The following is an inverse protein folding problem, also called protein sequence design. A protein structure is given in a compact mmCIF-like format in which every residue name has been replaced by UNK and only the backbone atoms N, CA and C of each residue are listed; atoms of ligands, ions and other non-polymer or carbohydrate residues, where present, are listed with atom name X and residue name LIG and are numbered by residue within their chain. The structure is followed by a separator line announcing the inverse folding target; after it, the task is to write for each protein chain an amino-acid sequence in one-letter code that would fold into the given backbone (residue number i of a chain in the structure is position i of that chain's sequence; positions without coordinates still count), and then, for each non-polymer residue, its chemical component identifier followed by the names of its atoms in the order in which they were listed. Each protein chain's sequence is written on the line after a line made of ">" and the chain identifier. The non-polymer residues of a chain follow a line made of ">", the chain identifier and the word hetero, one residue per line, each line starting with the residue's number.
data_IF_639197096551
#
_entry.id   IF_639197096551
#
_cell.length_a   1.000
_cell.length_b   1.000
_cell.length_c   1.000
_cell.angle_alpha   90.00
_cell.angle_beta   90.00
_cell.angle_gamma   90.00
#
_symmetry.space_group_name_H-M   'P 1'
#
loop_
_entity.id
_entity.type
_entity.pdbx_description
1 polymer ?
#
# COMPACT_ATOMS: atom_id res chain seq x y z
N UNK A 1 -10.01 27.43 4.34
CA UNK A 1 -9.82 26.62 5.39
C UNK A 1 -11.16 25.72 5.61
N UNK A 2 -12.71 25.93 5.50
CA UNK A 2 -13.76 25.41 5.76
C UNK A 2 -13.90 24.32 4.51
N UNK A 3 -13.53 24.77 3.27
CA UNK A 3 -13.20 23.75 2.04
C UNK A 3 -12.09 22.41 2.60
N UNK A 4 -10.95 22.41 3.11
CA UNK A 4 -10.08 21.58 3.49
C UNK A 4 -10.57 20.63 4.36
N UNK A 5 -11.33 21.42 5.86
CA UNK A 5 -11.88 20.92 6.58
C UNK A 5 -13.21 19.61 6.42
N UNK A 6 -13.83 19.95 5.92
CA UNK A 6 -15.29 19.76 5.65
C UNK A 6 -15.25 19.15 4.16
N UNK A 7 -14.41 18.59 3.79
CA UNK A 7 -13.93 18.07 2.09
C UNK A 7 -12.51 17.35 1.94
N UNK A 8 -11.65 17.81 1.94
CA UNK A 8 -10.76 17.34 1.83
C UNK A 8 -9.67 16.14 3.19
N UNK A 9 -10.05 16.82 4.18
CA UNK A 9 -9.78 16.26 5.59
C UNK A 9 -10.30 14.48 5.47
N UNK A 10 -11.76 14.71 5.50
CA UNK A 10 -12.66 13.89 5.59
C UNK A 10 -12.35 12.53 4.63
N UNK A 11 -12.08 13.03 3.21
CA UNK A 11 -11.41 12.31 1.51
C UNK A 11 -9.87 11.59 2.42
N UNK A 12 -9.38 12.23 2.81
CA UNK A 12 -7.95 11.56 3.18
C UNK A 12 -7.98 10.82 4.19
N UNK A 13 -8.63 11.08 5.04
CA UNK A 13 -8.77 9.99 6.34
C UNK A 13 -9.93 8.46 6.06
N UNK A 14 -10.78 8.73 5.28
CA UNK A 14 -11.79 7.32 4.54
C UNK A 14 -10.58 6.78 3.67
N UNK A 15 -10.15 7.53 2.16
CA UNK A 15 -8.95 7.59 1.55
C UNK A 15 -7.91 5.85 2.21
N UNK A 16 -7.54 7.06 3.18
CA UNK A 16 -5.87 5.95 4.08
C UNK A 16 -6.98 5.20 4.52
N UNK A 17 -7.87 4.76 5.44
CA UNK A 17 -8.31 3.82 6.06
C UNK A 17 -8.89 2.71 5.31
N UNK A 18 -9.44 2.81 4.44
CA UNK A 18 -10.55 2.22 3.65
C UNK A 18 -9.34 1.51 2.70
N UNK A 19 -9.02 3.00 1.85
CA UNK A 19 -7.79 2.19 0.87
C UNK A 19 -6.52 1.04 1.47
N UNK A 20 -6.73 1.29 2.68
CA UNK A 20 -5.06 0.23 3.40
C UNK A 20 -5.93 -0.96 3.66
N UNK A 21 -7.05 -1.05 4.67
CA UNK A 21 -8.07 -2.22 4.36
C UNK A 21 -7.99 -2.76 3.17
N UNK A 22 -8.07 -2.01 2.11
CA UNK A 22 -8.55 -2.64 0.59
C UNK A 22 -7.41 -3.00 0.10
N UNK A 23 -6.51 -2.55 0.20
CA UNK A 23 -4.91 -2.82 -0.07
C UNK A 23 -4.70 -3.98 0.60
N UNK A 24 -4.65 -4.21 1.83
CA UNK A 24 -4.00 -5.44 2.40
C UNK A 24 -4.88 -7.21 1.92
N UNK A 25 -6.32 -6.14 1.55
CA UNK A 25 -6.87 -7.71 1.12
C UNK A 25 -6.41 -8.04 -0.23
N UNK A 26 -6.16 -7.39 -1.04
CA UNK A 26 -5.83 -7.42 -2.72
C UNK A 26 -4.25 -7.97 -2.39
N UNK A 27 -3.40 -7.48 -1.45
CA UNK A 27 -2.32 -8.14 -1.20
C UNK A 27 -1.91 -9.12 -1.21
N UNK A 28 -2.49 -9.62 0.22
CA UNK A 28 -3.14 -11.28 0.40
C UNK A 28 -3.31 -12.13 -0.97
N UNK A 29 -4.47 -11.69 -1.72
CA UNK A 29 -4.94 -12.98 -2.80
C UNK A 29 -3.86 -12.28 -3.75
N UNK A 30 -2.88 -11.65 -3.81
CA UNK A 30 -2.11 -11.50 -4.74
C UNK A 30 -0.21 -12.29 -4.73
N UNK A 31 -0.70 -12.11 -3.25
CA UNK A 31 0.54 -13.59 -2.66
C UNK A 31 -0.12 -14.70 -2.84
N UNK A 32 -1.11 -15.29 -2.28
CA UNK A 32 -1.58 -16.54 -2.27
C UNK A 32 -1.38 -16.93 -3.44
N UNK A 33 -1.79 -15.95 -5.20
CA UNK A 33 -1.58 -16.45 -5.98
C UNK A 33 -0.51 -16.59 -6.71
N UNK A 34 0.47 -15.43 -6.35
CA UNK A 34 1.85 -15.50 -6.87
C UNK A 34 2.89 -17.33 -5.70
N UNK A 35 1.92 -17.26 -4.97
CA UNK A 35 2.89 -18.39 -4.08
C UNK A 35 2.28 -19.88 -4.63
N UNK A 36 1.11 -20.18 -4.95
CA UNK A 36 0.74 -21.10 -5.83
C UNK A 36 0.91 -21.23 -6.83
N UNK A 37 1.39 -20.30 -7.95
CA UNK A 37 1.64 -20.23 -9.46
C UNK A 37 3.44 -19.75 -10.09
N UNK A 38 3.53 -18.74 -8.84
CA UNK A 38 4.93 -18.03 -9.25
C UNK A 38 5.29 -18.04 -8.10
N UNK A 39 6.10 -19.75 -7.56
CA UNK A 39 6.83 -19.17 -6.21
C UNK A 39 8.42 -18.47 -6.51
N UNK A 40 9.02 -18.97 -7.49
CA UNK A 40 10.06 -18.43 -7.67
C UNK A 40 9.67 -16.25 -8.33
N UNK A 41 9.04 -16.19 -8.49
CA UNK A 41 8.69 -14.72 -8.32
C UNK A 41 8.53 -14.18 -7.26
N UNK A 42 8.80 -14.95 -5.70
CA UNK A 42 8.64 -14.50 -4.53
C UNK A 42 10.05 -14.23 -3.91
N UNK A 43 10.45 -13.10 -2.65
CA UNK A 43 11.78 -13.51 -2.28
C UNK A 43 12.18 -14.84 -1.98
N UNK A 44 13.18 -15.47 -2.20
CA UNK A 44 13.47 -16.49 -1.29
C UNK A 44 13.16 -16.81 0.43
N UNK A 45 12.85 -17.48 0.69
CA UNK A 45 12.44 -17.14 2.57
C UNK A 45 13.90 -17.24 3.03
N UNK A 46 14.30 -15.98 2.97
CA UNK A 46 15.27 -15.79 4.32
C UNK A 46 14.71 -15.83 5.70
N UNK A 47 14.64 -17.10 6.17
CA UNK A 47 14.67 -17.74 7.30
C UNK A 47 14.57 -16.54 8.46
N UNK A 48 16.04 -15.49 8.36
CA UNK A 48 16.52 -14.81 9.19
C UNK A 48 15.77 -13.57 8.61
N UNK A 49 15.53 -12.78 7.83
CA UNK A 49 13.96 -11.66 7.91
C UNK A 49 12.75 -11.41 8.32
N UNK A 50 12.21 -12.86 7.53
CA UNK A 50 10.91 -13.40 7.19
C UNK A 50 10.33 -14.63 8.47
N UNK A 51 11.53 -15.06 9.26
CA UNK A 51 11.03 -15.89 11.10
C UNK A 51 10.54 -15.48 11.58
N UNK A 52 9.33 -16.47 11.69
CA UNK A 52 7.84 -16.38 11.97
C UNK A 52 7.22 -15.24 11.86
N UNK A 53 7.56 -14.63 10.19
CA UNK A 53 6.55 -13.82 10.12
C UNK A 53 5.71 -14.11 9.00
N UNK A 54 5.60 -15.49 8.78
CA UNK A 54 4.40 -16.12 7.92
C UNK A 54 2.78 -15.74 8.52
N UNK A 55 2.65 -14.97 9.64
CA UNK A 55 1.58 -14.48 9.84
C UNK A 55 1.11 -12.57 9.78
N UNK A 56 2.42 -11.92 9.58
CA UNK A 56 2.52 -10.40 9.69
C UNK A 56 1.82 -10.02 7.85
N UNK A 57 0.67 -9.06 8.63
CA UNK A 57 0.46 -8.31 7.19
C UNK A 57 1.27 -7.67 6.57
N UNK A 58 2.53 -6.98 6.86
CA UNK A 58 3.45 -6.83 6.04
C UNK A 58 4.17 -7.48 5.38
N UNK A 59 3.96 -8.61 5.75
CA UNK A 59 4.90 -9.80 4.35
C UNK A 59 4.20 -9.73 3.21
N UNK A 60 2.94 -9.73 2.97
CA UNK A 60 1.85 -9.70 1.95
C UNK A 60 2.14 -8.34 0.98
N UNK A 61 2.75 -7.29 1.70
CA UNK A 61 2.95 -6.21 0.95
C UNK A 61 4.14 -5.94 0.84
N UNK A 62 5.05 -6.17 1.66
CA UNK A 62 6.70 -6.79 0.99
C UNK A 62 6.77 -7.81 -0.16
N UNK A 63 6.25 -8.69 -0.13
CA UNK A 63 6.28 -9.53 -1.33
C UNK A 63 5.62 -8.75 -2.20
N UNK A 64 4.39 -8.23 -2.45
CA UNK A 64 4.37 -6.98 -3.60
C UNK A 64 5.11 -6.64 -4.14
N UNK A 65 5.54 -5.25 -3.41
CA UNK A 65 6.56 -4.31 -3.67
C UNK A 65 8.09 -5.35 -4.27
N UNK A 66 8.33 -6.20 -3.13
CA UNK A 66 9.15 -7.28 -3.81
C UNK A 66 9.14 -7.68 -5.69
N UNK A 67 8.17 -8.34 -5.63
CA UNK A 67 7.40 -8.83 -7.41
C UNK A 67 7.12 -7.69 -8.02
N UNK A 68 6.82 -6.17 -7.64
CA UNK A 68 7.38 -5.06 -8.02
C UNK A 68 8.51 -4.72 -9.15
N UNK A 69 9.49 -4.74 -7.67
CA UNK A 69 10.67 -4.37 -7.79
C UNK A 69 11.90 -5.39 -9.09
N UNK A 70 11.59 -6.46 -8.79
CA UNK A 70 12.29 -7.25 -9.32
C UNK A 70 11.69 -7.57 -11.03
N UNK A 71 9.97 -7.29 -11.26
CA UNK A 71 9.57 -7.59 -12.54
C UNK A 71 8.89 -9.13 -12.37
N UNK A 72 9.13 -9.58 -11.74
CA UNK A 72 8.33 -11.14 -11.26
C UNK A 72 7.04 -10.82 -11.76
N UNK A 73 6.17 -9.98 -11.43
CA UNK A 73 4.74 -9.81 -11.68
C UNK A 73 4.42 -10.02 -13.29
N UNK A 74 5.58 -9.25 -14.53
CA UNK A 74 5.60 -9.70 -15.42
C UNK A 74 5.34 -11.19 -16.15
N UNK A 75 5.63 -12.24 -15.47
CA UNK A 75 5.46 -13.40 -15.81
C UNK A 75 4.32 -14.36 -15.19
N UNK A 76 2.98 -13.52 -14.98
CA UNK A 76 1.72 -13.59 -15.02
C UNK A 76 1.53 -13.81 -16.40
N UNK A 77 0.87 -15.08 -16.56
CA UNK A 77 0.36 -14.99 -18.06
C UNK A 77 -1.18 -15.12 -17.94
N UNK A 78 -2.04 -14.90 -16.93
CA UNK A 78 -3.11 -14.20 -16.48
C UNK A 78 -3.15 -12.94 -16.62
N UNK A 79 -4.28 -12.71 -17.95
CA UNK A 79 -3.91 -11.04 -18.11
C UNK A 79 -4.95 -10.69 -17.07
N UNK A 80 -6.10 -11.64 -16.25
CA UNK A 80 -7.05 -10.98 -15.38
C UNK A 80 -6.21 -10.83 -13.75
N UNK A 81 -5.46 -11.67 -13.56
CA UNK A 81 -4.17 -11.82 -12.89
C UNK A 81 -3.48 -10.45 -12.96
N UNK A 82 -2.89 -10.27 -13.72
CA UNK A 82 -1.93 -9.29 -14.18
C UNK A 82 -2.56 -7.78 -14.21
N UNK A 83 -4.15 -7.62 -15.16
CA UNK A 83 -4.71 -6.46 -14.68
C UNK A 83 -4.60 -6.51 -12.78
N UNK A 84 -5.33 -7.62 -12.30
CA UNK A 84 -5.51 -7.24 -10.70
C UNK A 84 -4.28 -6.79 -9.82
N UNK A 85 -3.03 -7.50 -10.09
CA UNK A 85 -1.99 -6.86 -10.03
C UNK A 85 -1.49 -5.51 -9.54
N UNK A 86 -1.60 -4.89 -10.72
CA UNK A 86 -1.67 -3.17 -11.42
C UNK A 86 -2.81 -2.60 -10.90
N UNK A 87 -3.82 -3.23 -11.00
CA UNK A 87 -4.54 -2.37 -9.66
C UNK A 87 -4.82 -2.50 -8.43
N UNK A 88 -4.46 -3.52 -7.72
CA UNK A 88 -3.41 -3.76 -6.42
C UNK A 88 -2.57 -2.58 -5.98
N UNK A 89 -1.42 -2.61 -7.04
CA UNK A 89 -0.31 -1.17 -7.10
C UNK A 89 -0.56 -0.07 -6.68
N UNK A 90 -1.73 0.13 -8.03
CA UNK A 90 -2.06 1.80 -8.33
C UNK A 90 -3.13 1.85 -6.85
N UNK A 91 -4.21 0.81 -6.42
CA UNK A 91 -4.43 0.95 -4.63
C UNK A 91 -3.30 1.13 -4.06
N UNK A 92 -2.60 0.94 -3.58
CA UNK A 92 -1.47 0.70 -2.96
C UNK A 92 -0.55 2.53 -2.86
N UNK A 93 -0.46 2.71 -4.12
CA UNK A 93 0.18 3.96 -4.54
C UNK A 93 -0.93 5.11 -3.69
N UNK A 94 -2.27 5.13 -4.53
CA UNK A 94 -3.36 6.01 -4.21
C UNK A 94 -3.31 6.16 -2.42
N UNK A 95 -3.29 5.14 -1.89
CA UNK A 95 -3.69 4.91 -0.21
C UNK A 95 -2.44 5.38 0.82
N UNK A 96 -1.37 5.36 -0.15
CA UNK A 96 0.33 5.80 0.03
C UNK A 96 0.19 7.05 0.41
N UNK A 97 -0.15 8.07 -0.83
CA UNK A 97 -0.64 9.63 -1.46
C UNK A 97 -1.33 9.93 -0.49
N UNK A 98 -2.76 9.25 -0.26
CA UNK A 98 -3.52 9.86 1.04
C UNK A 98 -3.20 9.67 2.31
N UNK A 99 -1.91 8.98 2.61
CA UNK A 99 -1.94 8.98 3.90
C UNK A 99 -0.09 10.09 3.93
N UNK A 100 0.08 9.49 3.30
CA UNK A 100 1.24 11.35 3.04
C UNK A 100 0.82 12.22 2.97
N UNK A 101 -0.41 12.91 2.25
CA UNK A 101 -0.87 14.24 2.12
C UNK A 101 -1.96 13.90 3.36
N UNK A 102 -2.28 13.38 4.06
CA UNK A 102 -2.73 13.27 5.42
C UNK A 102 -1.68 13.54 6.76
N UNK A 103 -0.37 12.92 6.47
CA UNK A 103 1.09 13.49 7.65
C UNK A 103 1.14 14.88 7.21
N UNK A 104 1.19 15.12 5.60
CA UNK A 104 1.81 16.45 6.01
C UNK A 104 0.95 17.85 5.77
N UNK A 105 -0.34 17.57 5.85
CA UNK A 105 -1.32 18.79 6.86
C UNK A 105 -0.92 18.78 8.17
N UNK A 106 -0.81 17.86 8.57
CA UNK A 106 -0.73 17.87 10.09
C UNK A 106 0.38 18.62 10.64
N UNK A 107 1.69 19.15 9.43
CA UNK A 107 2.97 19.66 9.41
C UNK A 107 2.66 21.14 9.23
N UNK A 108 2.17 21.50 7.76
CA UNK A 108 1.74 22.31 7.57
C UNK A 108 0.47 23.07 8.77
N UNK A 109 -0.35 22.61 9.50
CA UNK A 109 -1.33 22.93 10.41
C UNK A 109 -0.31 23.74 11.44
N UNK A 110 0.92 23.03 11.74
CA UNK A 110 1.90 23.58 12.95
C UNK A 110 2.20 24.56 12.90
N UNK A 111 3.15 25.10 11.47
CA UNK A 111 3.42 25.82 10.81
C UNK A 111 2.85 26.80 10.76
N UNK A 112 1.34 27.14 10.81
CA UNK A 112 0.36 28.29 10.35
C UNK A 112 -0.40 28.35 11.57
N UNK A 113 0.11 27.57 12.69
CA UNK A 113 0.06 27.65 14.05
C UNK A 113 0.58 28.28 14.46
N UNK A 114 2.02 28.34 14.60
CA UNK A 114 3.11 28.70 15.13
C UNK A 114 3.40 30.63 14.19
N UNK A 115 3.06 30.49 13.41
CA UNK A 115 2.95 31.84 12.26
C UNK A 115 1.79 32.74 12.90
N UNK A 116 0.73 32.27 13.33
CA UNK A 116 -0.02 32.97 13.72
C UNK A 116 -0.62 33.25 15.03
N UNK A 117 0.34 32.81 15.73
CA UNK A 117 0.95 32.79 17.07
C UNK A 117 2.04 34.28 17.76
N UNK A 118 2.76 34.04 16.96
CA UNK A 118 3.92 35.56 16.77
C UNK A 118 3.34 36.53 16.27
#
# INVERSE_FOLDING_TARGET
>A
MEFFYSYVFPTLILGSFIGSLLYLICARLVYDYLKDHYHDALPAKNEIAFGDADDGMGVYIAAVWYASRTGGYKRIQSNTWLYFYQATRVLGALTGLCLLLLAGSFFLWQELKALLMA
#
